data_IF_643717524660
#
_entry.id   IF_643717524660
#
_cell.length_a   1.000
_cell.length_b   1.000
_cell.length_c   1.000
_cell.angle_alpha   90.00
_cell.angle_beta   90.00
_cell.angle_gamma   90.00
#
_symmetry.space_group_name_H-M   'P 1'
#
loop_
_entity.id
_entity.type
_entity.pdbx_description
1 polymer ?
#
# COMPACT_ATOMS: atom_id res chain seq x y z
N UNK A 1 -13.73 -16.78 -15.31
CA UNK A 1 -13.52 -15.35 -14.38
C UNK A 1 -12.97 -15.99 -13.17
N UNK A 2 -12.03 -15.83 -12.63
CA UNK A 2 -11.82 -15.63 -10.75
C UNK A 2 -11.91 -14.35 -10.59
N UNK A 3 -13.37 -14.43 -9.27
CA UNK A 3 -13.86 -13.18 -9.02
C UNK A 3 -15.21 -12.90 -9.63
N UNK A 4 -15.42 -13.60 -10.72
CA UNK A 4 -17.06 -13.29 -11.33
C UNK A 4 -17.94 -12.95 -10.68
N UNK A 5 -18.36 -13.60 -9.52
CA UNK A 5 -19.31 -12.84 -8.71
C UNK A 5 -19.36 -12.21 -7.58
N UNK A 6 -17.95 -11.77 -7.15
CA UNK A 6 -17.52 -10.40 -6.65
C UNK A 6 -17.67 -9.28 -7.63
N UNK A 7 -17.40 -9.71 -8.74
CA UNK A 7 -17.88 -8.02 -9.82
C UNK A 7 -18.93 -7.98 -9.66
N UNK A 8 -19.98 -8.99 -10.34
CA UNK A 8 -21.52 -8.96 -10.30
C UNK A 8 -22.02 -8.13 -9.31
N UNK A 9 -21.87 -8.83 -8.07
CA UNK A 9 -22.69 -8.44 -6.80
C UNK A 9 -21.86 -6.72 -6.46
N UNK A 10 -20.59 -6.31 -6.86
CA UNK A 10 -20.29 -5.21 -6.63
C UNK A 10 -21.04 -4.51 -7.54
N UNK A 11 -21.37 -4.57 -8.92
CA UNK A 11 -21.91 -3.99 -9.63
C UNK A 11 -23.46 -3.60 -9.51
N UNK A 12 -24.05 -4.82 -9.03
CA UNK A 12 -25.76 -4.47 -8.65
C UNK A 12 -25.38 -3.74 -7.23
N UNK A 13 -24.67 -3.80 -6.84
CA UNK A 13 -24.51 -2.58 -5.41
C UNK A 13 -24.50 -1.34 -5.39
N UNK A 14 -23.80 -1.17 -6.74
CA UNK A 14 -23.67 0.28 -7.58
C UNK A 14 -24.70 0.78 -7.88
N UNK A 15 -25.50 -0.47 -9.16
CA UNK A 15 -26.27 -0.25 -9.74
C UNK A 15 -27.66 0.34 -9.23
N UNK A 16 -27.76 -0.40 -7.68
CA UNK A 16 -28.94 0.35 -7.07
C UNK A 16 -28.81 1.42 -6.22
N UNK A 17 -27.70 2.03 -6.25
CA UNK A 17 -27.26 3.41 -5.53
C UNK A 17 -27.21 4.00 -6.56
N UNK A 18 -26.82 3.90 -7.75
CA UNK A 18 -27.37 4.87 -8.77
C UNK A 18 -28.73 5.11 -8.99
N UNK A 19 -29.58 4.45 -8.73
CA UNK A 19 -30.93 4.47 -8.98
C UNK A 19 -31.71 5.41 -7.41
N UNK A 20 -30.95 5.79 -6.49
CA UNK A 20 -31.59 6.23 -5.17
C UNK A 20 -31.74 7.61 -5.69
N UNK A 21 -32.94 8.04 -4.76
CA UNK A 21 -33.32 9.75 -5.24
C UNK A 21 -32.13 10.27 -4.75
N UNK A 22 -32.15 11.66 -4.88
CA UNK A 22 -31.14 12.88 -4.06
C UNK A 22 -31.71 12.98 -2.76
N UNK A 23 -30.54 13.13 -1.94
CA UNK A 23 -30.43 13.75 -0.52
C UNK A 23 -31.30 14.83 -0.72
N UNK A 24 -31.62 15.58 0.64
CA UNK A 24 -31.94 17.55 1.29
C UNK A 24 -30.96 17.87 0.87
N UNK A 25 -31.02 18.92 0.34
CA UNK A 25 -29.78 20.17 0.62
C UNK A 25 -28.95 20.09 1.67
N UNK A 26 -27.67 20.28 1.98
CA UNK A 26 -27.01 19.90 3.08
C UNK A 26 -26.30 19.01 3.71
N UNK A 27 -27.26 17.74 2.90
CA UNK A 27 -26.70 16.59 3.02
C UNK A 27 -24.96 15.88 2.57
N UNK A 28 -24.50 15.23 3.37
CA UNK A 28 -23.27 14.79 3.05
C UNK A 28 -23.18 13.77 1.99
N UNK A 29 -22.62 14.05 0.75
CA UNK A 29 -22.59 12.78 -0.40
C UNK A 29 -21.38 12.21 -0.36
N UNK A 30 -21.30 11.17 -1.39
CA UNK A 30 -20.36 10.91 -1.75
C UNK A 30 -20.49 9.93 -2.78
N UNK A 31 -19.17 10.64 -4.29
CA UNK A 31 -19.85 10.51 -5.40
C UNK A 31 -18.62 9.85 -6.09
N UNK A 32 -18.72 8.34 -7.24
CA UNK A 32 -17.87 7.73 -7.41
C UNK A 32 -17.96 8.60 -8.78
N UNK A 33 -16.89 8.87 -9.49
CA UNK A 33 -16.74 9.22 -11.21
C UNK A 33 -15.91 9.02 -12.01
N UNK A 34 -16.40 8.85 -13.24
CA UNK A 34 -15.71 7.31 -13.87
C UNK A 34 -15.95 8.00 -15.42
N UNK A 35 -14.76 7.98 -16.32
CA UNK A 35 -13.77 7.17 -16.54
C UNK A 35 -12.67 8.60 -16.55
N UNK A 36 -11.88 9.26 -15.61
CA UNK A 36 -11.37 10.33 -15.66
C UNK A 36 -10.01 9.92 -15.02
N UNK A 37 -8.99 11.06 -15.18
CA UNK A 37 -7.56 10.95 -14.86
C UNK A 37 -7.79 12.48 -14.10
N UNK A 38 -7.07 12.91 -12.97
CA UNK A 38 -6.96 14.21 -12.71
C UNK A 38 -5.05 14.30 -13.44
N UNK A 39 -5.86 16.03 -13.92
CA UNK A 39 -4.90 16.56 -15.27
C UNK A 39 -3.88 17.56 -14.44
N UNK A 40 -4.57 18.26 -13.41
CA UNK A 40 -3.64 19.27 -12.71
C UNK A 40 -4.14 19.44 -11.30
N UNK A 41 -3.83 20.26 -10.22
CA UNK A 41 -4.23 20.86 -9.19
C UNK A 41 -4.23 22.14 -8.94
N UNK A 42 -5.05 22.64 -9.08
CA UNK A 42 -4.31 24.59 -9.21
C UNK A 42 -5.15 25.19 -7.71
N UNK A 43 -4.25 25.60 -7.53
CA UNK A 43 -4.28 26.88 -5.92
C UNK A 43 -4.80 27.86 -6.04
N UNK A 44 -4.97 29.11 -5.02
CA UNK A 44 -5.39 30.82 -5.47
C UNK A 44 -4.02 31.09 -6.25
N UNK A 45 -4.10 31.72 -7.51
CA UNK A 45 -3.43 32.51 -8.23
C UNK A 45 -2.48 33.54 -7.02
N UNK A 46 -1.04 32.65 -7.15
CA UNK A 46 0.15 33.87 -6.43
C UNK A 46 0.16 35.38 -6.41
N UNK A 47 -0.69 35.71 -5.75
CA UNK A 47 -0.43 37.41 -5.70
C UNK A 47 0.96 38.03 -5.71
N UNK A 48 1.74 37.68 -6.93
CA UNK A 48 2.81 38.70 -7.31
C UNK A 48 3.61 38.26 -6.59
N UNK A 49 4.78 37.19 -6.13
CA UNK A 49 5.81 37.13 -6.15
C UNK A 49 6.51 35.73 -6.75
N UNK A 50 7.73 35.87 -6.90
CA UNK A 50 8.35 34.88 -8.01
C UNK A 50 9.10 33.82 -6.92
N UNK A 51 8.16 32.68 -6.60
CA UNK A 51 8.52 31.62 -6.02
C UNK A 51 7.91 30.50 -6.84
N UNK A 52 8.83 29.28 -7.12
CA UNK A 52 8.69 28.09 -8.30
C UNK A 52 8.01 27.31 -7.59
N UNK A 53 6.28 27.07 -7.20
CA UNK A 53 5.30 26.17 -6.76
C UNK A 53 4.51 26.85 -6.09
N UNK A 54 2.87 26.80 -6.95
CA UNK A 54 1.84 27.51 -5.64
C UNK A 54 1.67 26.64 -4.44
N UNK A 55 2.58 27.00 -3.62
CA UNK A 55 2.22 26.96 -2.01
C UNK A 55 0.94 26.97 -1.38
N UNK A 56 -0.14 27.23 -1.92
CA UNK A 56 -1.30 27.80 -1.51
C UNK A 56 -2.50 25.99 -1.41
N UNK A 57 -3.39 26.40 -0.84
CA UNK A 57 -4.52 25.22 -0.66
C UNK A 57 -4.98 24.74 -2.10
N UNK A 58 -5.16 23.46 -2.32
CA UNK A 58 -6.39 23.41 -3.56
C UNK A 58 -7.23 24.14 -3.57
N UNK A 59 -7.76 24.24 -4.69
CA UNK A 59 -9.31 25.07 -4.50
C UNK A 59 -10.18 23.95 -6.08
N UNK A 60 -9.13 23.72 -7.08
CA UNK A 60 -9.68 23.43 -8.20
C UNK A 60 -9.01 22.29 -8.33
N UNK A 61 -9.43 20.80 -9.05
CA UNK A 61 -9.07 20.02 -9.90
C UNK A 61 -9.01 19.86 -11.08
N UNK A 62 -8.58 19.82 -11.98
CA UNK A 62 -8.73 19.60 -13.66
C UNK A 62 -8.83 17.96 -14.04
N UNK A 63 -9.66 17.54 -14.33
CA UNK A 63 -9.94 16.24 -15.09
C UNK A 63 -9.63 16.38 -16.65
N UNK A 64 -9.07 15.28 -16.40
CA UNK A 64 -9.17 14.99 -18.32
C UNK A 64 -10.15 13.73 -18.23
N UNK A 65 -11.13 13.93 -19.39
CA UNK A 65 -12.15 12.55 -19.71
C UNK A 65 -11.83 11.50 -20.73
N UNK A 66 -11.90 10.30 -20.00
CA UNK A 66 -11.41 9.61 -20.90
C UNK A 66 -12.68 8.50 -21.14
N UNK A 67 -12.10 7.75 -21.66
CA UNK A 67 -13.11 6.64 -22.39
C UNK A 67 -12.24 4.86 -21.88
N UNK A 68 -12.93 3.64 -21.86
CA UNK A 68 -12.64 2.05 -21.42
C UNK A 68 -11.80 2.03 -22.73
N UNK A 69 -10.71 1.55 -23.17
CA UNK A 69 -10.47 1.06 -23.95
C UNK A 69 -10.15 -0.44 -23.87
N UNK A 70 -11.39 -1.21 -25.16
CA UNK A 70 -10.94 -2.60 -25.12
C UNK A 70 -9.99 -3.61 -25.72
N UNK A 71 -9.49 -4.30 -25.77
CA UNK A 71 -8.13 -5.11 -26.56
C UNK A 71 -9.18 -5.48 -27.91
N UNK A 72 -8.66 -5.35 -28.82
CA UNK A 72 -9.32 -5.91 -30.41
C UNK A 72 -9.76 -7.27 -30.28
N UNK A 73 -8.79 -8.12 -29.43
CA UNK A 73 -9.32 -9.78 -29.55
C UNK A 73 -10.49 -10.12 -28.54
N UNK A 74 -11.00 -9.40 -28.61
CA UNK A 74 -12.48 -9.69 -27.76
C UNK A 74 -13.32 -11.21 -27.71
N UNK A 75 -13.21 -12.11 -26.99
CA UNK A 75 -14.76 -13.39 -26.66
C UNK A 75 -16.34 -12.07 -26.65
N UNK A 76 -17.14 -12.25 -27.22
CA UNK A 76 -18.37 -11.50 -26.24
C UNK A 76 -18.33 -12.14 -25.14
N UNK A 77 -18.07 -12.97 -24.20
CA UNK A 77 -18.56 -13.93 -23.51
C UNK A 77 -17.38 -14.16 -21.92
N UNK A 78 -16.07 -13.61 -22.77
CA UNK A 78 -15.04 -13.51 -21.78
C UNK A 78 -13.86 -11.91 -21.81
N UNK A 79 -14.45 -11.04 -21.97
CA UNK A 79 -13.89 -9.63 -21.29
C UNK A 79 -13.17 -10.13 -20.27
N UNK A 80 -11.52 -10.11 -20.50
CA UNK A 80 -10.26 -10.11 -19.48
C UNK A 80 -10.14 -8.60 -18.75
N UNK A 81 -11.13 -8.09 -18.07
CA UNK A 81 -11.52 -6.85 -17.05
C UNK A 81 -10.21 -6.29 -16.61
N UNK A 82 -9.03 -6.91 -16.61
CA UNK A 82 -7.90 -6.92 -16.18
C UNK A 82 -7.10 -6.51 -17.00
N UNK A 83 -7.19 -6.86 -18.41
CA UNK A 83 -6.89 -6.12 -19.36
C UNK A 83 -7.60 -4.81 -20.22
N UNK A 84 -8.28 -4.48 -19.77
CA UNK A 84 -9.53 -2.66 -20.09
C UNK A 84 -8.47 -1.65 -19.56
N UNK A 85 -8.15 -0.81 -20.23
CA UNK A 85 -7.29 0.34 -20.18
C UNK A 85 -8.20 1.56 -20.39
N UNK A 86 -8.19 2.28 -19.14
CA UNK A 86 -8.76 3.85 -19.67
C UNK A 86 -7.62 4.77 -20.46
N UNK A 87 -8.50 5.46 -21.42
CA UNK A 87 -7.59 6.34 -22.40
C UNK A 87 -8.37 7.22 -22.80
N UNK A 88 -7.43 8.62 -23.28
CA UNK A 88 -8.22 9.70 -22.95
C UNK A 88 -9.05 10.27 -24.41
N UNK A 89 -10.26 10.49 -24.55
CA UNK A 89 -11.28 10.70 -25.88
C UNK A 89 -10.34 11.52 -26.52
N UNK A 90 -10.79 11.29 -27.90
CA UNK A 90 -10.29 12.33 -28.75
C UNK A 90 -11.54 12.69 -29.62
N UNK A 91 -11.70 14.60 -29.93
CA UNK A 91 -10.91 15.02 -29.30
C UNK A 91 -10.43 15.54 -27.55
N UNK A 92 -9.83 15.75 -26.85
CA UNK A 92 -9.37 16.43 -25.87
C UNK A 92 -10.47 16.83 -24.99
N UNK A 93 -11.41 16.10 -24.01
CA UNK A 93 -12.08 17.08 -23.20
C UNK A 93 -11.21 17.06 -21.98
N UNK A 94 -11.80 18.20 -21.05
CA UNK A 94 -11.59 18.50 -19.59
C UNK A 94 -12.38 19.12 -18.67
N UNK A 95 -12.84 18.68 -17.59
CA UNK A 95 -14.03 18.99 -16.93
C UNK A 95 -12.83 19.82 -15.40
N UNK A 96 -13.54 20.82 -14.56
CA UNK A 96 -13.16 21.03 -13.55
C UNK A 96 -14.33 20.75 -12.44
N UNK A 97 -13.60 20.70 -10.96
CA UNK A 97 -14.22 20.59 -9.73
C UNK A 97 -13.37 21.28 -8.48
N UNK A 98 -14.55 22.22 -8.27
CA UNK A 98 -13.49 22.46 -6.76
C UNK A 98 -13.64 21.87 -5.50
N UNK A 99 -12.49 21.85 -5.34
CA UNK A 99 -12.27 21.08 -3.87
C UNK A 99 -10.83 21.85 -2.95
N UNK A 100 -11.36 21.45 -1.17
CA UNK A 100 -10.51 22.09 -0.52
C UNK A 100 -9.05 21.41 -0.35
N UNK A 101 -9.34 19.87 -0.24
CA UNK A 101 -8.64 18.79 -0.31
C UNK A 101 -8.44 17.55 -1.62
N UNK A 102 -7.53 17.17 -1.67
CA UNK A 102 -7.18 16.16 -2.26
C UNK A 102 -6.60 15.10 -1.61
N UNK A 103 -6.81 13.38 -1.60
CA UNK A 103 -6.01 12.82 -0.96
C UNK A 103 -5.90 11.73 -2.36
N UNK A 104 -4.48 11.42 -1.98
CA UNK A 104 -3.98 9.94 -3.10
C UNK A 104 -4.04 8.93 -2.73
N UNK A 105 -4.72 7.96 -3.33
CA UNK A 105 -5.29 6.86 -2.99
C UNK A 105 -5.51 5.69 -4.12
N UNK A 106 -4.02 5.77 -4.49
CA UNK A 106 -3.49 4.87 -5.84
C UNK A 106 -2.02 4.02 -5.46
N UNK A 107 -2.32 3.36 -3.81
CA UNK A 107 -1.78 2.32 -3.62
C UNK A 107 -0.38 2.78 -2.94
N UNK A 108 0.61 2.19 -2.53
CA UNK A 108 1.69 2.02 -1.76
C UNK A 108 3.17 1.83 -2.69
N UNK A 109 4.13 2.28 -2.38
CA UNK A 109 5.34 1.87 -2.69
C UNK A 109 6.59 1.44 -1.90
N UNK A 110 7.09 0.33 -1.66
CA UNK A 110 8.12 0.25 -0.82
C UNK A 110 9.58 0.75 -1.17
N UNK A 111 10.09 1.75 -0.11
CA UNK A 111 11.82 2.25 0.20
C UNK A 111 12.80 0.75 0.23
N UNK A 112 13.03 0.34 -1.04
CA UNK A 112 13.95 -0.87 -0.81
C UNK A 112 15.29 0.08 0.04
N UNK A 113 16.05 -1.18 0.19
CA UNK A 113 17.41 -1.27 1.24
C UNK A 113 18.41 -1.73 0.65
N UNK A 114 19.36 -1.64 0.44
CA UNK A 114 20.39 -2.54 0.40
C UNK A 114 20.79 -4.07 1.01
N UNK A 115 20.43 -4.81 0.66
CA UNK A 115 20.64 -5.66 -0.71
C UNK A 115 19.21 -5.45 -1.60
N UNK A 116 18.18 -5.59 -1.04
CA UNK A 116 16.94 -5.39 -1.38
C UNK A 116 16.95 -4.44 -2.94
N UNK A 117 16.76 -4.63 -4.52
CA UNK A 117 16.37 -4.23 -5.07
C UNK A 117 14.52 -4.33 -5.61
N UNK A 118 14.42 -2.96 -6.54
CA UNK A 118 12.84 -2.97 -6.95
C UNK A 118 12.73 -4.04 -8.62
N UNK A 119 11.45 -4.29 -8.84
CA UNK A 119 11.92 -5.19 -9.85
C UNK A 119 11.53 -3.70 -11.26
N UNK A 120 11.91 -2.72 -10.69
CA UNK A 120 11.71 -1.80 -11.70
C UNK A 120 10.59 -1.78 -12.40
N UNK A 121 9.21 -2.35 -12.21
CA UNK A 121 7.39 -2.73 -12.65
C UNK A 121 7.16 -1.93 -11.77
N UNK A 122 6.72 -0.67 -12.67
CA UNK A 122 6.00 0.22 -11.56
C UNK A 122 4.31 0.07 -11.26
N UNK A 123 4.14 -1.63 -11.89
CA UNK A 123 2.76 -2.36 -11.86
C UNK A 123 3.13 -2.73 -10.28
N UNK A 124 3.78 -3.68 -10.08
CA UNK A 124 4.29 -4.44 -9.29
C UNK A 124 4.85 -3.49 -7.84
N UNK A 125 5.73 -2.76 -7.54
CA UNK A 125 5.91 -2.06 -6.22
C UNK A 125 6.16 -2.65 -5.40
N UNK A 126 7.24 -3.57 -5.89
CA UNK A 126 8.00 -4.75 -4.82
C UNK A 126 9.24 -4.96 -4.89
N UNK A 127 9.97 -5.30 -4.27
CA UNK A 127 11.53 -6.16 -4.33
C UNK A 127 11.28 -7.30 -5.29
N UNK A 128 12.56 -7.49 -6.01
CA UNK A 128 12.85 -8.45 -6.86
C UNK A 128 13.20 -9.97 -6.33
N UNK A 129 12.39 -10.83 -6.06
CA UNK A 129 12.41 -11.90 -5.62
C UNK A 129 11.64 -13.23 -6.74
N UNK A 130 12.44 -14.61 -6.24
CA UNK A 130 11.67 -15.71 -6.73
C UNK A 130 11.58 -16.63 -5.95
N UNK A 131 9.71 -17.03 -5.24
CA UNK A 131 9.26 -17.90 -4.36
C UNK A 131 9.62 -17.06 -2.56
N UNK A 132 9.94 -15.82 -2.62
CA UNK A 132 10.52 -15.26 -1.74
C UNK A 132 11.96 -14.91 -1.59
N UNK A 133 12.59 -15.81 -2.15
CA UNK A 133 14.21 -15.35 -2.14
C UNK A 133 14.70 -14.29 -3.14
N UNK A 134 15.42 -13.23 -2.42
CA UNK A 134 15.79 -11.92 -2.59
C UNK A 134 16.68 -11.93 -3.71
N UNK A 135 16.25 -11.15 -4.86
CA UNK A 135 17.14 -11.27 -6.00
C UNK A 135 18.04 -10.01 -5.53
N UNK A 136 19.56 -9.81 -5.71
CA UNK A 136 20.32 -9.04 -5.76
C UNK A 136 20.38 -8.08 -7.17
N UNK A 137 21.06 -6.68 -7.15
CA UNK A 137 21.32 -6.02 -8.09
C UNK A 137 22.25 -6.74 -8.79
N UNK A 138 22.80 -7.74 -9.01
CA UNK A 138 23.68 -9.08 -9.96
C UNK A 138 22.72 -9.91 -10.52
N UNK A 139 21.46 -9.65 -10.50
CA UNK A 139 20.13 -10.72 -10.39
C UNK A 139 20.63 -12.14 -10.42
N UNK A 140 21.51 -11.92 -9.02
CA UNK A 140 21.46 -13.60 -8.66
C UNK A 140 20.58 -13.69 -7.23
N UNK A 141 20.17 -14.54 -7.10
CA UNK A 141 19.75 -14.74 -5.71
C UNK A 141 20.87 -14.63 -4.57
N UNK A 142 20.35 -13.67 -3.39
CA UNK A 142 21.14 -13.43 -2.21
C UNK A 142 20.79 -14.51 -1.39
N UNK A 143 22.00 -15.01 -0.98
CA UNK A 143 21.68 -16.40 0.18
C UNK A 143 21.44 -16.26 0.93
N UNK A 144 20.45 -16.91 1.84
CA UNK A 144 19.60 -16.59 3.84
C UNK A 144 18.74 -15.09 3.47
N UNK A 145 18.38 -14.79 2.49
CA UNK A 145 17.70 -12.91 2.34
C UNK A 145 16.84 -13.73 1.79
N UNK A 146 15.86 -13.84 2.34
CA UNK A 146 13.92 -13.54 1.99
C UNK A 146 12.79 -12.83 2.23
N UNK A 147 12.25 -12.26 1.47
CA UNK A 147 11.30 -11.37 1.51
C UNK A 147 9.38 -11.91 1.54
N UNK A 148 8.82 -11.37 2.30
CA UNK A 148 7.62 -11.87 2.33
C UNK A 148 6.30 -10.35 2.17
N UNK A 149 5.23 -10.96 2.19
CA UNK A 149 4.00 -10.10 2.81
C UNK A 149 3.99 -8.52 0.99
N UNK A 150 4.04 -7.09 1.75
CA UNK A 150 4.12 -6.71 0.60
C UNK A 150 5.32 -6.16 -0.34
N UNK A 151 6.55 -6.49 0.20
CA UNK A 151 7.17 -6.30 0.13
C UNK A 151 7.88 -7.56 -1.05
N UNK A 152 6.76 -8.62 -0.97
CA UNK A 152 7.20 -9.52 -1.57
C UNK A 152 6.66 -9.68 -3.00
N UNK A 153 4.84 -8.71 -2.64
CA UNK A 153 3.96 -9.28 -4.20
C UNK A 153 3.40 -7.96 -4.22
N UNK A 154 3.54 -6.94 -3.59
CA UNK A 154 3.26 -5.61 -4.10
C UNK A 154 2.15 -4.95 -3.14
N UNK A 155 1.92 -3.54 -3.17
CA UNK A 155 0.59 -3.25 -2.06
C UNK A 155 -0.69 -3.82 -2.35
N UNK A 156 -1.11 -4.53 -3.03
CA UNK A 156 -2.76 -5.47 -3.40
C UNK A 156 -2.97 -7.43 -1.95
N UNK A 157 -4.16 -6.92 -2.39
CA UNK A 157 -4.97 -8.14 -1.23
C UNK A 157 -4.72 -7.58 0.35
N UNK A 158 -5.72 -8.60 0.29
CA UNK A 158 -6.38 -8.21 2.02
C UNK A 158 -5.12 -8.98 3.28
N UNK A 159 -5.45 -8.95 4.32
CA UNK A 159 -4.36 -9.77 5.51
C UNK A 159 -4.66 -11.23 5.05
N UNK A 160 -5.10 -11.92 4.28
CA UNK A 160 -5.20 -13.10 4.47
C UNK A 160 -4.19 -13.36 3.13
N UNK A 161 -4.49 -12.93 2.04
CA UNK A 161 -3.21 -12.91 1.19
C UNK A 161 -2.10 -12.80 1.57
N UNK A 162 -1.29 -11.41 2.59
CA UNK A 162 -0.20 -11.74 3.15
C UNK A 162 0.19 -13.23 4.05
N UNK A 163 -0.94 -13.38 4.71
CA UNK A 163 -0.94 -14.53 5.52
C UNK A 163 -0.40 -16.14 4.62
N UNK A 164 -0.72 -16.04 3.16
CA UNK A 164 -0.62 -17.20 2.84
C UNK A 164 0.39 -17.02 2.27
N UNK A 165 1.21 -15.66 1.64
CA UNK A 165 1.51 -15.68 0.89
C UNK A 165 3.29 -15.72 1.85
N UNK A 166 3.19 -15.36 2.99
CA UNK A 166 3.95 -15.88 3.60
C UNK A 166 4.34 -16.84 4.53
N UNK A 167 3.11 -17.62 4.55
CA UNK A 167 3.40 -19.58 4.36
C UNK A 167 4.26 -20.08 3.06
N UNK A 168 4.26 -20.00 1.89
CA UNK A 168 4.71 -19.84 0.64
C UNK A 168 6.31 -19.68 0.63
N UNK A 169 6.72 -18.39 1.78
CA UNK A 169 8.03 -17.98 2.03
C UNK A 169 8.40 -18.63 3.06
N UNK A 170 7.80 -19.17 3.28
CA UNK A 170 8.56 -20.07 4.94
C UNK A 170 8.76 -21.84 4.43
N UNK A 171 7.94 -22.35 3.69
CA UNK A 171 8.43 -23.44 2.90
C UNK A 171 9.11 -23.20 2.23
N UNK A 172 9.73 -22.19 1.45
CA UNK A 172 10.82 -21.66 0.38
C UNK A 172 12.32 -21.64 2.01
N UNK A 173 12.06 -20.99 2.65
CA UNK A 173 12.93 -21.37 3.55
C UNK A 173 13.61 -22.56 3.96
N UNK A 174 12.79 -23.49 4.66
CA UNK A 174 12.88 -24.53 5.31
C UNK A 174 13.29 -25.75 3.75
N UNK A 175 12.53 -25.74 2.78
CA UNK A 175 13.01 -26.29 1.66
C UNK A 175 14.68 -25.81 1.14
N UNK A 176 15.60 -24.47 1.21
CA UNK A 176 16.57 -23.94 1.03
C UNK A 176 17.68 -24.88 2.58
N UNK A 177 17.06 -24.40 3.41
CA UNK A 177 17.50 -25.47 4.52
C UNK A 177 17.91 -26.57 4.66
N UNK A 178 16.77 -27.29 4.19
CA UNK A 178 16.68 -29.13 4.01
C UNK A 178 18.30 -29.48 2.65
N UNK A 179 17.92 -28.23 1.65
CA UNK A 179 19.21 -28.65 0.47
C UNK A 179 20.36 -28.15 0.88
N UNK A 180 20.54 -26.90 1.64
CA UNK A 180 22.20 -26.50 2.27
C UNK A 180 22.13 -26.50 3.51
N UNK A 181 22.32 -27.62 4.27
CA UNK A 181 21.86 -27.16 5.77
C UNK A 181 23.15 -26.39 6.16
N UNK A 182 23.27 -25.03 7.06
CA UNK A 182 24.12 -24.39 7.37
C UNK A 182 24.61 -25.30 8.54
N UNK A 183 26.21 -24.92 7.80
CA UNK A 183 27.10 -25.49 9.15
C UNK A 183 27.21 -25.17 10.33
N UNK A 184 26.81 -25.56 11.23
CA UNK A 184 26.46 -25.41 12.96
C UNK A 184 28.06 -24.55 13.22
N UNK A 185 28.18 -22.84 14.28
CA UNK A 185 29.57 -22.61 14.62
C UNK A 185 29.89 -23.75 15.21
N UNK A 186 31.18 -24.10 15.97
CA UNK A 186 31.96 -24.95 16.40
C UNK A 186 31.54 -24.76 17.77
N UNK A 187 31.27 -23.29 18.22
CA UNK A 187 30.86 -23.32 19.80
C UNK A 187 29.01 -23.20 20.04
N UNK A 188 28.26 -23.60 19.18
CA UNK A 188 27.00 -23.62 19.30
C UNK A 188 26.46 -24.61 20.59
N UNK A 189 26.31 -23.49 21.60
CA UNK A 189 26.07 -24.17 23.18
C UNK A 189 24.34 -23.45 22.92
N UNK A 190 23.34 -24.06 23.42
CA UNK A 190 21.73 -24.39 23.03
C UNK A 190 20.96 -23.58 22.92
N UNK A 191 21.78 -22.64 23.19
CA UNK A 191 20.70 -20.88 22.96
C UNK A 191 21.38 -20.09 21.98
N UNK A 192 20.97 -19.74 20.86
CA UNK A 192 21.02 -19.06 19.94
C UNK A 192 20.63 -17.72 20.34
N UNK A 193 20.44 -17.25 21.65
CA UNK A 193 19.73 -15.38 21.37
C UNK A 193 21.12 -14.71 21.14
N UNK A 194 20.81 -14.67 19.59
CA UNK A 194 20.86 -13.87 18.73
C UNK A 194 20.80 -12.10 18.94
N UNK A 195 21.49 -11.51 20.43
CA UNK A 195 20.83 -10.16 20.80
C UNK A 195 22.17 -9.33 19.82
N UNK A 196 20.90 -8.77 18.57
CA UNK A 196 21.71 -7.67 17.58
C UNK A 196 22.50 -6.67 18.95
N UNK A 197 23.99 -6.17 18.11
CA UNK A 197 24.53 -5.26 18.99
C UNK A 197 23.85 -3.74 18.46
N UNK A 198 23.43 -2.75 19.55
CA UNK A 198 23.06 -1.73 19.46
C UNK A 198 24.41 -0.60 19.53
N UNK A 199 24.08 -0.07 18.47
CA UNK A 199 25.09 1.48 18.82
C UNK A 199 24.76 2.10 19.43
N UNK A 200 25.36 3.18 20.65
CA UNK A 200 25.69 3.32 21.86
C UNK A 200 23.52 4.69 21.80
N UNK A 201 23.74 4.58 20.36
CA UNK A 201 22.53 6.26 19.61
C UNK A 201 21.52 5.11 19.58
N UNK A 202 21.29 3.92 19.66
CA UNK A 202 20.03 3.12 19.47
C UNK A 202 19.48 2.28 20.31
N UNK A 203 17.90 2.56 20.45
CA UNK A 203 17.25 1.91 21.27
C UNK A 203 16.35 0.61 21.09
N UNK A 204 15.85 -0.35 21.62
CA UNK A 204 15.00 -1.62 21.04
C UNK A 204 13.87 -1.38 22.20
N UNK A 205 13.04 -1.47 21.50
CA UNK A 205 11.66 -1.61 22.21
C UNK A 205 11.52 -3.43 22.03
N UNK A 206 11.95 -3.73 23.05
CA UNK A 206 11.19 -5.06 23.42
C UNK A 206 9.88 -5.50 23.46
N UNK A 207 9.39 -6.92 23.33
CA UNK A 207 8.04 -7.29 23.91
C UNK A 207 7.28 -6.45 24.80
N UNK A 208 8.16 -6.73 26.62
CA UNK A 208 7.69 -6.00 27.17
C UNK A 208 7.08 -4.66 27.52
N UNK A 209 8.05 -3.94 26.95
CA UNK A 209 8.30 -2.41 26.44
C UNK A 209 6.99 -2.26 25.66
N UNK A 210 6.69 -3.20 24.83
CA UNK A 210 5.80 -2.76 23.73
C UNK A 210 4.40 -3.26 24.54
N UNK A 211 4.46 -3.51 25.44
CA UNK A 211 3.02 -4.35 25.90
C UNK A 211 3.29 -3.11 26.88
N UNK A 212 3.99 -2.40 27.76
CA UNK A 212 3.51 -1.11 28.84
C UNK A 212 3.05 -0.33 28.11
N UNK A 213 3.57 -0.29 26.79
CA UNK A 213 3.19 1.10 25.55
C UNK A 213 1.67 0.88 25.36
N UNK A 214 1.42 -0.47 25.33
CA UNK A 214 -0.01 -0.61 24.83
C UNK A 214 -0.82 -0.32 25.92
N UNK A 215 -0.22 -1.04 27.05
CA UNK A 215 -1.58 -0.84 28.58
C UNK A 215 -1.43 0.50 28.44
N UNK A 216 -0.71 1.26 28.59
CA UNK A 216 -0.63 2.98 29.08
C UNK A 216 -1.44 3.32 27.83
N UNK A 217 -1.67 3.05 26.02
CA UNK A 217 -2.91 4.16 25.12
C UNK A 217 -4.23 3.41 25.38
N UNK A 218 -4.09 2.37 26.04
CA UNK A 218 -5.45 1.28 26.61
C UNK A 218 -5.93 2.36 27.50
N UNK A 219 -5.29 2.61 28.36
CA UNK A 219 -5.66 3.35 29.92
C UNK A 219 -6.40 4.48 29.68
N UNK A 220 -5.41 5.33 29.05
CA UNK A 220 -6.29 7.18 28.22
C UNK A 220 -6.80 6.80 27.62
N UNK A 221 -7.51 5.23 26.81
CA UNK A 221 -8.91 5.20 26.04
C UNK A 221 -9.95 5.15 26.78
N UNK A 222 -9.57 3.90 28.06
CA UNK A 222 -10.77 4.37 28.48
C UNK A 222 -11.22 5.64 29.22
N UNK A 223 -10.46 6.34 30.22
CA UNK A 223 -10.75 7.44 30.67
C UNK A 223 -11.34 8.35 29.27
N UNK A 224 -11.31 7.96 27.97
CA UNK A 224 -12.52 8.66 27.34
C UNK A 224 -13.17 8.15 26.62
N UNK A 225 -13.77 6.63 26.65
CA UNK A 225 -14.60 5.84 25.97
C UNK A 225 -14.10 5.27 25.01
N UNK A 226 -13.08 5.02 24.84
CA UNK A 226 -12.19 4.88 23.28
C UNK A 226 -11.16 3.34 23.59
N UNK A 227 -11.25 2.76 22.47
CA UNK A 227 -10.66 1.29 23.11
C UNK A 227 -9.00 1.72 22.87
N UNK A 228 -8.41 2.72 22.62
CA UNK A 228 -7.11 3.31 23.17
C UNK A 228 -6.68 4.65 22.69
N UNK A 229 -5.95 5.45 23.14
CA UNK A 229 -5.54 6.82 22.48
C UNK A 229 -3.71 6.85 22.15
N UNK A 230 -3.83 6.90 20.62
CA UNK A 230 -2.10 6.56 20.56
C UNK A 230 -1.09 7.38 20.75
N UNK A 231 -0.05 7.16 21.00
CA UNK A 231 0.94 8.31 20.84
C UNK A 231 1.07 7.80 19.42
N UNK A 232 1.38 9.74 19.01
CA UNK A 232 1.73 10.08 17.67
C UNK A 232 2.90 10.62 17.60
N UNK A 233 4.06 10.20 18.53
CA UNK A 233 5.25 10.81 17.97
C UNK A 233 5.92 9.63 19.07
N UNK A 234 7.55 9.86 18.97
CA UNK A 234 8.68 9.03 19.35
C UNK A 234 8.57 9.09 21.00
N UNK A 235 8.95 10.21 21.15
CA UNK A 235 8.73 10.39 22.54
C UNK A 235 8.33 10.27 23.65
N UNK A 236 6.59 10.24 23.68
CA UNK A 236 5.41 9.97 24.41
C UNK A 236 5.60 8.41 24.38
N UNK A 237 6.47 7.41 23.50
CA UNK A 237 6.28 5.89 23.81
C UNK A 237 7.79 5.55 24.26
N UNK A 238 8.73 6.53 23.99
CA UNK A 238 9.82 6.36 25.27
C UNK A 238 9.57 6.37 26.52
N UNK A 239 8.71 7.61 27.00
CA UNK A 239 8.69 8.10 27.94
C UNK A 239 7.47 7.27 29.14
N UNK A 240 7.23 5.93 28.37
CA UNK A 240 7.07 4.96 28.58
C UNK A 240 7.28 3.80 29.16
N UNK A 241 8.78 3.50 28.77
CA UNK A 241 9.36 2.63 28.39
C UNK A 241 11.32 2.63 29.61
#
# INVERSE_FOLDING_TARGET
MANGRLSKRLLEVMLKASKRPSLPTGSRTHTLRFPRTPASFRGPSPSSTNTIAPTGPIKLIKWQINQLDYPLNHHPLSVDCSSVNSKPIFPLQFETTQSDLVMKSLGYQPIPFPPLTNDNNYRENRTKNDGGRVIGKDDQVVPGLYVTGWLSTGSKGVIDNTMNGSIRTSDTIITDLFRNPPIPPPSASSSFLFEPALDQAQFRVDWKMWQAIDNHKRQLGKSKSKPCVKCTSVQPMLDVV
#
